data_IF_976839410337
#
_entry.id   IF_976839410337
#
_cell.length_a   1.000
_cell.length_b   1.000
_cell.length_c   1.000
_cell.angle_alpha   90.00
_cell.angle_beta   90.00
_cell.angle_gamma   90.00
#
_symmetry.space_group_name_H-M   'P 1'
#
loop_
_entity.id
_entity.type
_entity.pdbx_description
1 polymer ?
#
# COMPACT_ATOMS: atom_id res chain seq x y z
N UNK A 1 -13.39 -69.58 -43.74
CA UNK A 1 -11.91 -70.56 -43.92
C UNK A 1 -10.47 -70.09 -43.42
N UNK A 2 -10.38 -70.00 -41.75
CA UNK A 2 -9.96 -70.94 -41.38
C UNK A 2 -8.56 -71.44 -41.48
N UNK A 3 -7.63 -71.24 -40.64
CA UNK A 3 -7.88 -71.32 -39.03
C UNK A 3 -6.71 -70.48 -38.32
N UNK A 4 -6.45 -70.14 -37.21
CA UNK A 4 -5.69 -70.28 -35.87
C UNK A 4 -5.73 -71.88 -36.12
N UNK A 5 -4.77 -72.17 -34.67
CA UNK A 5 -4.64 -72.35 -33.66
C UNK A 5 -2.78 -72.23 -33.24
N UNK A 6 -2.35 -72.05 -32.01
CA UNK A 6 -2.67 -71.96 -30.35
C UNK A 6 -1.53 -72.16 -29.46
N UNK A 7 -1.38 -71.45 -28.14
CA UNK A 7 -1.15 -71.66 -26.86
C UNK A 7 0.42 -72.15 -27.11
N UNK A 8 1.20 -71.15 -26.22
CA UNK A 8 1.84 -71.42 -25.15
C UNK A 8 1.43 -72.66 -23.62
N UNK A 9 2.10 -73.03 -23.15
CA UNK A 9 2.98 -72.85 -21.71
C UNK A 9 4.26 -72.89 -21.13
N UNK A 10 5.22 -71.81 -20.82
CA UNK A 10 6.10 -71.97 -19.90
C UNK A 10 6.22 -73.14 -18.60
N UNK A 11 7.07 -73.79 -17.87
CA UNK A 11 8.04 -72.49 -16.84
C UNK A 11 9.33 -72.78 -16.83
N UNK A 12 9.93 -71.96 -16.37
CA UNK A 12 11.16 -71.86 -14.71
C UNK A 12 12.16 -72.65 -15.06
N UNK A 13 13.40 -71.46 -14.76
CA UNK A 13 14.35 -71.57 -13.94
C UNK A 13 15.80 -71.69 -14.17
N UNK A 14 16.36 -71.44 -13.87
CA UNK A 14 18.10 -70.81 -13.69
C UNK A 14 19.45 -71.90 -14.55
N UNK A 15 20.38 -71.22 -14.43
CA UNK A 15 21.57 -71.49 -13.55
C UNK A 15 22.97 -70.34 -13.60
N UNK A 16 23.10 -70.44 -12.58
CA UNK A 16 24.62 -69.50 -12.30
C UNK A 16 25.36 -68.54 -12.62
N UNK A 17 25.27 -67.97 -11.50
CA UNK A 17 27.22 -68.19 -10.93
C UNK A 17 27.42 -66.01 -10.85
N UNK A 18 27.29 -65.27 -10.48
CA UNK A 18 28.88 -64.55 -10.05
C UNK A 18 29.59 -63.74 -11.00
N UNK A 19 29.53 -62.58 -10.95
CA UNK A 19 30.84 -62.05 -10.81
C UNK A 19 30.53 -60.65 -10.39
N UNK A 20 31.61 -59.88 -10.01
CA UNK A 20 31.42 -58.51 -8.58
C UNK A 20 31.38 -57.37 -9.86
N UNK A 21 30.41 -56.58 -9.38
CA UNK A 21 30.48 -55.10 -9.15
C UNK A 21 29.89 -54.43 -8.01
N UNK A 22 30.98 -53.65 -7.56
CA UNK A 22 30.15 -52.31 -6.67
C UNK A 22 30.16 -51.24 -6.93
N UNK A 23 29.03 -50.45 -6.74
CA UNK A 23 28.71 -49.24 -7.13
C UNK A 23 29.40 -48.52 -6.13
N UNK A 24 30.24 -47.81 -6.56
CA UNK A 24 30.31 -46.30 -6.14
C UNK A 24 29.38 -45.25 -4.97
N UNK A 25 29.72 -45.61 -4.07
CA UNK A 25 28.97 -44.57 -2.88
C UNK A 25 29.50 -43.23 -3.19
N UNK A 26 28.26 -42.45 -3.48
CA UNK A 26 28.36 -40.95 -3.51
C UNK A 26 27.77 -40.18 -2.07
N UNK A 27 28.61 -39.33 -2.09
CA UNK A 27 28.52 -38.83 -0.76
C UNK A 27 27.05 -38.30 -0.75
N UNK A 28 26.22 -38.28 0.55
CA UNK A 28 25.14 -37.29 0.49
C UNK A 28 25.21 -36.08 1.33
N UNK A 29 25.53 -34.92 0.59
CA UNK A 29 25.46 -33.85 0.83
C UNK A 29 24.10 -32.94 1.03
N UNK A 30 23.19 -33.19 1.70
CA UNK A 30 21.74 -32.77 1.53
C UNK A 30 22.31 -31.18 2.48
N UNK A 31 23.10 -30.36 2.03
CA UNK A 31 23.65 -29.22 1.98
C UNK A 31 21.62 -28.33 1.86
N UNK A 32 21.18 -27.88 3.06
CA UNK A 32 19.51 -27.43 2.99
C UNK A 32 20.29 -25.81 2.52
N UNK A 33 19.94 -25.65 0.96
CA UNK A 33 20.17 -24.34 0.46
C UNK A 33 19.43 -23.18 1.43
N UNK A 34 19.51 -22.10 1.73
CA UNK A 34 18.73 -21.12 2.55
C UNK A 34 17.18 -20.88 1.19
N UNK A 35 15.99 -20.90 1.93
CA UNK A 35 14.92 -20.77 1.33
C UNK A 35 14.60 -19.05 1.05
N UNK A 36 15.56 -18.30 0.03
CA UNK A 36 15.41 -17.00 0.34
C UNK A 36 14.29 -16.92 -0.40
N UNK A 37 13.51 -15.83 0.18
CA UNK A 37 11.78 -15.61 -0.03
C UNK A 37 10.72 -15.92 0.55
N UNK A 38 10.32 -17.08 1.45
CA UNK A 38 9.11 -18.08 1.58
C UNK A 38 9.01 -17.06 3.16
N UNK A 39 8.33 -16.63 3.80
CA UNK A 39 7.25 -16.51 4.88
C UNK A 39 7.40 -17.82 5.59
N UNK A 40 7.72 -17.60 7.05
CA UNK A 40 7.52 -18.88 7.97
C UNK A 40 6.20 -19.35 7.92
N UNK A 41 5.71 -20.68 7.50
CA UNK A 41 4.29 -21.33 7.10
C UNK A 41 3.52 -21.23 8.68
N UNK A 42 3.90 -20.76 9.88
CA UNK A 42 3.31 -20.57 10.96
C UNK A 42 2.68 -19.03 11.17
N UNK A 43 1.61 -18.56 11.08
CA UNK A 43 1.39 -17.11 10.58
C UNK A 43 1.47 -16.04 12.20
N UNK A 44 1.93 -16.80 13.34
CA UNK A 44 2.38 -16.30 14.47
C UNK A 44 3.62 -15.90 14.07
N UNK A 45 4.58 -16.64 13.92
CA UNK A 45 6.59 -16.51 13.15
C UNK A 45 6.30 -15.27 12.52
N UNK A 46 5.33 -15.07 11.23
CA UNK A 46 5.78 -14.58 10.38
C UNK A 46 5.17 -13.45 10.52
N UNK A 47 4.33 -13.05 11.71
CA UNK A 47 3.63 -11.44 12.51
C UNK A 47 4.71 -10.83 13.34
N UNK A 48 5.59 -12.27 13.98
CA UNK A 48 6.63 -11.34 14.60
C UNK A 48 8.10 -10.96 14.27
N UNK A 49 8.17 -11.68 12.28
CA UNK A 49 9.22 -11.45 11.44
C UNK A 49 8.76 -10.06 11.08
N UNK A 50 7.59 -9.65 10.82
CA UNK A 50 6.64 -8.27 10.40
C UNK A 50 7.10 -7.33 11.42
N UNK A 51 7.10 -7.66 12.62
CA UNK A 51 7.02 -6.82 13.47
C UNK A 51 9.19 -6.08 13.85
N UNK A 52 9.70 -7.12 13.43
CA UNK A 52 10.97 -7.22 13.57
C UNK A 52 11.37 -6.40 12.15
N UNK A 53 10.86 -6.70 11.25
CA UNK A 53 11.17 -6.04 9.74
C UNK A 53 10.93 -4.57 9.88
N UNK A 54 9.66 -4.03 10.16
CA UNK A 54 9.21 -2.89 10.58
C UNK A 54 9.83 -1.98 11.12
N UNK A 55 10.12 -2.29 12.76
CA UNK A 55 11.52 -1.74 13.64
C UNK A 55 12.59 -1.67 13.24
N UNK A 56 12.84 -2.02 12.09
CA UNK A 56 14.27 -2.14 11.59
C UNK A 56 14.17 -1.04 9.88
N UNK A 57 12.92 -1.09 9.70
CA UNK A 57 12.60 -0.46 8.73
C UNK A 57 12.26 1.39 9.38
N UNK A 58 11.93 1.36 10.54
CA UNK A 58 11.81 2.73 11.13
C UNK A 58 13.07 3.21 11.48
N UNK A 59 14.18 2.10 11.93
CA UNK A 59 15.70 2.41 12.18
C UNK A 59 16.38 3.21 11.18
N UNK A 60 16.02 2.34 9.83
CA UNK A 60 16.65 2.64 8.82
C UNK A 60 16.24 4.03 8.15
N UNK A 61 14.47 4.31 8.07
CA UNK A 61 14.73 5.64 7.60
C UNK A 61 14.47 6.58 8.42
N UNK A 62 15.00 6.61 9.91
CA UNK A 62 15.00 7.34 10.89
C UNK A 62 16.94 8.07 11.05
N UNK A 63 17.84 7.43 9.98
CA UNK A 63 18.54 8.24 9.59
C UNK A 63 18.37 9.41 8.64
N UNK A 64 17.66 9.29 7.66
CA UNK A 64 16.96 10.08 6.39
C UNK A 64 16.22 11.08 6.93
N UNK A 65 15.10 10.64 7.45
CA UNK A 65 14.08 11.08 7.73
C UNK A 65 14.14 11.08 9.25
N UNK A 66 13.48 12.64 9.71
CA UNK A 66 13.52 13.43 11.07
C UNK A 66 11.97 13.40 11.58
N UNK A 67 11.76 13.72 12.35
CA UNK A 67 10.14 13.78 12.97
C UNK A 67 8.75 12.97 12.23
N UNK A 68 9.08 12.40 11.93
CA UNK A 68 7.63 11.74 10.90
C UNK A 68 7.45 10.21 11.30
N UNK A 69 7.86 10.05 12.38
CA UNK A 69 7.22 8.80 12.44
C UNK A 69 6.20 7.90 12.96
N UNK A 70 4.91 9.32 12.87
CA UNK A 70 3.70 9.12 12.96
C UNK A 70 3.51 8.51 11.44
N UNK A 71 3.94 9.13 10.38
CA UNK A 71 3.44 9.88 9.23
C UNK A 71 4.53 8.04 8.56
N UNK A 72 5.58 7.83 8.95
CA UNK A 72 5.91 6.36 8.78
C UNK A 72 5.19 5.03 8.96
N UNK A 73 4.71 5.36 10.16
CA UNK A 73 3.78 4.40 10.75
C UNK A 73 2.76 4.14 10.00
N UNK A 74 1.96 5.03 9.39
CA UNK A 74 0.45 5.67 8.45
C UNK A 74 1.16 5.11 7.37
N UNK A 75 1.55 5.09 6.73
CA UNK A 75 2.66 4.71 5.09
C UNK A 75 2.66 3.13 5.36
N UNK A 76 3.71 2.78 6.20
CA UNK A 76 3.65 1.02 6.80
C UNK A 76 1.96 0.49 6.85
N UNK A 77 1.44 0.94 7.36
CA UNK A 77 0.10 0.06 7.62
C UNK A 77 -0.70 0.07 6.24
N UNK A 78 -0.46 1.50 5.02
CA UNK A 78 -1.33 1.65 4.01
C UNK A 78 -0.72 0.70 2.94
N UNK A 79 0.41 0.64 3.16
CA UNK A 79 1.61 -0.34 1.93
C UNK A 79 1.03 -1.90 2.49
N UNK A 80 1.39 -2.56 3.42
CA UNK A 80 0.69 -3.50 4.44
C UNK A 80 -0.45 -3.97 4.11
N UNK A 81 -1.14 -3.24 4.24
CA UNK A 81 -2.74 -3.15 4.06
C UNK A 81 -3.12 -3.66 2.31
N UNK A 82 -2.40 -3.23 1.62
CA UNK A 82 -2.54 -2.99 0.41
C UNK A 82 -3.82 -1.73 -0.19
N UNK A 83 -3.98 -0.52 0.65
CA UNK A 83 -4.28 0.78 0.74
C UNK A 83 -3.27 1.87 -0.08
N UNK A 84 -3.70 2.48 -0.70
CA UNK A 84 -3.35 4.32 -1.17
C UNK A 84 -3.46 5.26 -0.32
N UNK A 85 -2.27 5.89 -0.21
CA UNK A 85 -2.33 7.07 1.08
C UNK A 85 -2.41 8.76 0.12
N UNK A 86 -3.15 9.88 0.63
CA UNK A 86 -3.44 10.57 0.52
C UNK A 86 -2.18 11.77 1.27
N UNK A 87 -1.46 12.56 1.12
CA UNK A 87 -0.59 13.03 2.17
C UNK A 87 -0.71 14.50 1.77
N UNK A 88 -1.22 15.07 2.95
CA UNK A 88 -1.35 16.55 3.14
C UNK A 88 -0.43 17.21 3.81
N UNK A 89 0.19 18.22 2.94
CA UNK A 89 1.27 19.23 3.69
C UNK A 89 1.99 19.92 2.83
N UNK A 90 2.58 20.84 3.28
CA UNK A 90 3.41 22.27 2.81
C UNK A 90 4.27 21.47 1.91
N UNK A 91 4.55 22.24 0.78
CA UNK A 91 6.04 21.77 0.26
C UNK A 91 7.97 21.95 0.81
N UNK A 92 8.65 21.35 0.69
CA UNK A 92 9.83 20.93 1.40
C UNK A 92 9.68 19.99 2.59
N UNK A 93 8.60 19.40 3.10
CA UNK A 93 8.56 18.60 4.02
C UNK A 93 9.62 16.98 3.62
N UNK A 94 10.19 16.78 2.65
CA UNK A 94 11.21 15.98 2.66
C UNK A 94 10.05 14.15 1.80
N UNK A 95 9.06 15.00 1.72
CA UNK A 95 7.96 14.34 0.76
C UNK A 95 8.53 13.53 0.02
N UNK A 96 9.38 13.42 -1.27
CA UNK A 96 9.75 12.75 -2.23
C UNK A 96 10.73 11.79 -1.36
N UNK A 97 11.64 12.80 -0.55
CA UNK A 97 12.94 11.44 0.25
C UNK A 97 12.39 10.74 0.90
N UNK A 98 11.36 10.72 1.37
CA UNK A 98 10.58 9.54 2.45
C UNK A 98 9.80 8.61 1.31
N UNK A 99 9.18 8.82 0.41
CA UNK A 99 8.85 7.59 -0.40
C UNK A 99 10.05 7.29 -1.15
N UNK A 100 10.93 7.52 -1.72
CA UNK A 100 12.32 6.63 -2.27
C UNK A 100 13.15 5.85 -1.41
N UNK A 101 12.84 6.36 0.06
CA UNK A 101 13.44 5.89 1.22
C UNK A 101 13.02 4.86 1.42
N UNK A 102 11.90 4.76 1.40
CA UNK A 102 10.76 3.85 1.17
C UNK A 102 11.40 2.58 0.41
N UNK A 103 11.14 3.20 -0.48
CA UNK A 103 11.18 2.35 -1.72
C UNK A 103 12.65 1.57 -2.06
N UNK A 104 13.56 2.08 -1.45
CA UNK A 104 15.07 1.71 -1.54
C UNK A 104 15.52 0.61 -0.12
N UNK A 105 14.80 0.76 0.81
CA UNK A 105 14.35 -0.24 2.04
C UNK A 105 13.72 -1.44 1.53
N UNK A 106 12.86 -1.15 1.24
CA UNK A 106 11.77 -2.51 0.67
C UNK A 106 12.45 -3.27 -1.20
N UNK A 107 13.40 -3.03 -1.22
CA UNK A 107 13.68 -3.32 -3.00
C UNK A 107 12.39 -3.25 -3.97
N UNK A 108 11.68 -1.72 -3.78
CA UNK A 108 10.49 -1.21 -4.59
C UNK A 108 11.03 -0.19 -5.75
N UNK A 109 10.43 -0.72 -6.79
CA UNK A 109 10.95 0.20 -7.88
C UNK A 109 9.89 1.21 -7.97
N UNK A 110 10.64 2.95 -7.90
CA UNK A 110 10.05 3.75 -7.41
C UNK A 110 9.98 4.81 -8.89
N UNK A 111 7.98 5.24 -8.90
CA UNK A 111 8.25 6.37 -9.87
C UNK A 111 7.17 7.81 -9.42
N UNK A 112 7.93 8.79 -10.34
CA UNK A 112 7.24 9.99 -9.68
C UNK A 112 6.77 10.92 -10.81
N UNK A 113 5.38 11.06 -10.48
CA UNK A 113 4.64 12.02 -11.85
C UNK A 113 4.41 13.38 -11.01
N UNK A 114 4.30 14.25 -11.70
CA UNK A 114 4.33 15.76 -11.09
C UNK A 114 3.23 15.85 -11.60
N UNK A 115 1.69 16.17 -11.12
CA UNK A 115 0.60 16.83 -11.99
C UNK A 115 0.77 18.23 -12.51
N UNK A 116 0.53 18.19 -13.53
CA UNK A 116 0.19 20.28 -13.94
C UNK A 116 -0.81 20.07 -14.99
N UNK A 117 -1.22 21.03 -15.35
CA UNK A 117 -2.37 21.45 -15.76
C UNK A 117 -2.40 20.87 -17.37
N UNK A 118 -1.46 20.63 -17.95
CA UNK A 118 -1.16 20.14 -19.33
C UNK A 118 -1.11 18.63 -18.99
N UNK A 119 -0.54 18.06 -18.18
CA UNK A 119 -0.74 16.19 -17.75
C UNK A 119 -1.58 15.89 -18.99
N UNK A 120 -1.35 14.88 -19.96
CA UNK A 120 -2.54 14.15 -20.18
C UNK A 120 -2.43 12.42 -19.69
N UNK A 121 -4.22 11.80 -19.23
CA UNK A 121 -4.07 10.54 -18.92
C UNK A 121 -3.14 9.40 -19.70
N UNK A 122 -2.45 9.73 -20.98
CA UNK A 122 -1.68 8.98 -21.77
C UNK A 122 -0.47 9.00 -21.13
N UNK A 123 0.31 10.45 -20.38
CA UNK A 123 1.25 10.46 -19.84
C UNK A 123 1.64 9.69 -18.67
N UNK A 124 0.43 9.45 -17.95
CA UNK A 124 0.12 8.23 -16.72
C UNK A 124 0.18 6.98 -16.70
N UNK A 125 -0.42 6.83 -17.81
CA UNK A 125 -0.73 5.19 -18.37
C UNK A 125 -0.11 4.74 -19.15
N UNK A 126 0.60 5.73 -20.18
CA UNK A 126 1.42 4.69 -20.97
C UNK A 126 0.46 5.32 -22.76
N UNK A 127 1.51 5.35 -23.53
CA UNK A 127 1.19 5.37 -25.26
C UNK A 127 1.79 4.41 -25.86
N UNK A 128 0.92 3.92 -27.21
CA UNK A 128 1.65 3.41 -28.21
C UNK A 128 2.20 4.25 -29.24
N UNK A 129 3.22 3.97 -29.59
CA UNK A 129 4.03 4.69 -30.24
C UNK A 129 4.21 3.75 -31.56
N UNK A 130 3.85 4.01 -32.89
CA UNK A 130 4.74 4.04 -33.70
C UNK A 130 6.20 3.84 -34.62
N UNK A 131 6.88 2.45 -34.24
CA UNK A 131 7.87 2.14 -34.06
C UNK A 131 8.01 1.73 -35.96
N UNK A 132 8.97 2.19 -36.39
CA UNK A 132 9.73 1.08 -37.55
C UNK A 132 10.30 0.23 -37.26
N UNK A 133 10.22 -0.92 -37.94
CA UNK A 133 11.12 -2.25 -37.50
C UNK A 133 12.54 -2.73 -38.34
N UNK A 134 13.92 -1.94 -37.48
CA UNK A 134 14.86 -2.14 -38.30
C UNK A 134 15.04 -3.44 -39.19
N UNK A 135 14.35 -4.11 -38.76
CA UNK A 135 14.37 -5.38 -39.57
C UNK A 135 13.59 -5.70 -41.19
N UNK A 136 12.45 -5.14 -41.14
CA UNK A 136 11.54 -5.31 -41.62
C UNK A 136 11.08 -4.01 -42.69
N UNK A 137 11.17 -2.85 -42.18
CA UNK A 137 10.64 -1.36 -42.54
C UNK A 137 9.43 -1.28 -42.45
N UNK A 138 8.69 -2.35 -41.40
CA UNK A 138 7.15 -2.09 -41.34
C UNK A 138 6.63 -1.52 -40.10
N UNK A 139 5.45 -0.28 -40.07
CA UNK A 139 5.10 0.14 -38.57
C UNK A 139 4.41 -0.74 -38.02
N UNK A 140 5.31 -0.83 -36.89
CA UNK A 140 4.01 -1.23 -35.45
C UNK A 140 4.06 -0.49 -34.57
N UNK A 141 2.57 -0.94 -33.99
CA UNK A 141 2.43 0.09 -32.86
C UNK A 141 3.18 -1.00 -31.61
N UNK A 142 4.18 -0.07 -31.12
CA UNK A 142 4.63 -0.51 -29.30
C UNK A 142 4.20 0.18 -28.53
N UNK A 143 3.81 -0.40 -27.11
CA UNK A 143 3.09 0.39 -26.48
C UNK A 143 4.42 0.86 -25.15
N UNK A 144 4.44 1.95 -25.01
CA UNK A 144 5.47 2.40 -23.80
C UNK A 144 4.58 2.46 -22.84
N UNK A 145 5.12 1.86 -21.60
CA UNK A 145 4.73 1.73 -20.55
C UNK A 145 4.61 3.47 -19.71
N UNK A 146 3.63 3.94 -19.19
CA UNK A 146 3.64 4.81 -18.81
C UNK A 146 4.20 4.55 -17.17
N UNK A 147 4.15 6.06 -16.09
CA UNK A 147 5.27 5.83 -14.58
C UNK A 147 4.22 5.03 -14.12
N UNK A 148 3.12 4.44 -14.31
CA UNK A 148 2.30 3.84 -13.41
C UNK A 148 2.48 2.52 -13.32
N UNK A 149 3.37 1.85 -14.34
CA UNK A 149 3.94 0.68 -13.68
C UNK A 149 5.81 0.62 -12.97
N UNK A 150 5.05 1.12 -12.01
CA UNK A 150 6.42 0.90 -11.09
C UNK A 150 5.40 0.49 -9.31
N UNK A 151 6.46 -0.01 -8.54
CA UNK A 151 5.68 -0.76 -7.48
C UNK A 151 5.39 0.60 -6.50
N UNK A 152 5.82 1.46 -6.68
CA UNK A 152 5.79 3.12 -5.44
C UNK A 152 5.39 3.48 -6.47
N UNK A 153 4.57 4.89 -6.34
CA UNK A 153 3.96 5.79 -7.10
C UNK A 153 3.82 7.22 -6.29
N UNK A 154 4.85 7.95 -6.67
CA UNK A 154 4.60 9.14 -5.62
C UNK A 154 3.89 10.34 -6.38
N UNK A 155 3.24 10.75 -6.66
CA UNK A 155 1.98 12.03 -7.56
C UNK A 155 1.79 13.07 -6.70
N UNK A 156 2.90 13.56 -6.76
CA UNK A 156 2.93 15.02 -6.41
C UNK A 156 1.70 16.11 -6.93
N UNK A 157 1.16 16.65 -6.21
CA UNK A 157 0.12 17.62 -6.52
C UNK A 157 -1.01 17.39 -7.46
N UNK A 158 -1.59 16.58 -7.05
CA UNK A 158 -2.77 15.63 -7.59
C UNK A 158 -4.16 16.54 -7.88
N UNK A 159 -4.13 17.44 -6.98
CA UNK A 159 -5.05 18.38 -7.26
C UNK A 159 -4.51 19.61 -8.43
N UNK A 160 -3.45 19.78 -9.28
CA UNK A 160 -3.35 20.71 -10.08
C UNK A 160 -3.44 20.12 -11.50
N UNK A 161 -4.10 19.07 -12.09
CA UNK A 161 -4.21 18.38 -13.70
C UNK A 161 -5.79 18.43 -13.53
N UNK A 162 -6.18 18.21 -14.61
CA UNK A 162 -7.47 18.22 -14.63
C UNK A 162 -8.28 16.74 -14.59
N UNK A 163 -9.80 16.80 -14.23
CA UNK A 163 -9.92 15.68 -13.92
C UNK A 163 -10.18 14.79 -14.38
N UNK A 164 -10.15 14.55 -15.64
CA UNK A 164 -9.88 13.15 -16.47
C UNK A 164 -8.20 12.56 -16.59
N UNK A 165 -7.42 13.10 -16.28
CA UNK A 165 -6.02 12.90 -15.57
C UNK A 165 -5.80 12.44 -14.23
N UNK A 166 -6.57 13.06 -13.23
CA UNK A 166 -7.10 12.16 -12.25
C UNK A 166 -7.47 11.45 -11.90
N UNK A 167 -8.55 10.70 -13.18
CA UNK A 167 -9.14 9.48 -12.96
C UNK A 167 -8.49 8.68 -13.90
N UNK A 168 -7.72 8.76 -14.43
CA UNK A 168 -6.65 8.10 -14.91
C UNK A 168 -5.84 7.03 -14.16
N UNK A 169 -5.39 7.95 -13.18
CA UNK A 169 -4.37 7.19 -12.23
C UNK A 169 -5.39 6.42 -10.71
N UNK A 170 -6.82 7.00 -10.84
CA UNK A 170 -7.63 6.44 -9.67
C UNK A 170 -8.05 5.32 -10.44
N UNK A 171 -8.22 5.39 -11.71
CA UNK A 171 -8.89 3.50 -12.36
C UNK A 171 -7.49 2.99 -12.06
N UNK A 172 -6.45 3.13 -12.77
CA UNK A 172 -5.34 2.47 -12.44
C UNK A 172 -5.22 1.75 -11.02
N UNK A 173 -4.98 2.51 -9.91
CA UNK A 173 -5.11 2.41 -8.42
C UNK A 173 -6.62 1.39 -8.13
N UNK A 174 -7.63 1.28 -8.79
CA UNK A 174 -8.68 0.47 -8.07
C UNK A 174 -8.79 -0.64 -9.28
N UNK A 175 -8.38 -0.95 -10.11
CA UNK A 175 -8.29 -1.53 -11.10
C UNK A 175 -7.30 -2.85 -11.15
N UNK A 176 -5.94 -2.35 -10.37
CA UNK A 176 -4.47 -2.39 -10.63
C UNK A 176 -4.27 -3.44 -12.21
N UNK A 177 -4.89 -2.68 -13.36
CA UNK A 177 -4.66 -2.58 -14.89
C UNK A 177 -4.25 -1.35 -15.81
N UNK A 178 -4.05 -1.62 -16.21
CA UNK A 178 -4.48 -0.23 -17.64
C UNK A 178 -4.52 -0.61 -18.71
N UNK A 179 -5.70 -0.08 -19.56
CA UNK A 179 -5.93 -0.51 -20.83
C UNK A 179 -6.02 0.37 -21.59
N UNK A 180 -5.17 -0.07 -23.01
CA UNK A 180 -4.97 1.05 -24.42
C UNK A 180 -5.10 0.45 -25.35
N UNK A 181 -5.72 1.06 -25.81
CA UNK A 181 -6.44 0.39 -27.52
C UNK A 181 -6.86 -0.66 -27.41
N UNK A 182 -7.06 -1.11 -26.76
CA UNK A 182 -8.05 -2.71 -26.75
C UNK A 182 -7.47 -3.83 -25.97
N UNK A 183 -6.08 -3.69 -25.27
CA UNK A 183 -5.01 -4.46 -24.54
C UNK A 183 -4.79 -3.72 -23.15
N UNK A 184 -5.00 -4.91 -22.57
CA UNK A 184 -5.15 -4.71 -21.41
C UNK A 184 -3.60 -5.26 -20.40
N UNK A 185 -3.07 -4.13 -19.96
CA UNK A 185 -1.57 -4.59 -18.74
C UNK A 185 -1.71 -4.48 -17.15
N UNK A 186 -1.70 -5.37 -16.93
CA UNK A 186 -1.45 -5.45 -15.55
C UNK A 186 -0.35 -4.39 -14.61
N UNK A 187 -0.31 -4.16 -13.45
CA UNK A 187 0.38 -3.34 -13.07
C UNK A 187 1.84 -4.32 -12.44
N UNK A 188 2.75 -3.77 -12.07
CA UNK A 188 3.51 -4.57 -11.28
C UNK A 188 2.97 -4.55 -9.52
N UNK A 189 3.36 -5.40 -9.20
CA UNK A 189 2.47 -6.07 -7.76
C UNK A 189 3.78 -6.09 -6.69
N UNK A 190 3.77 -5.64 -5.31
CA UNK A 190 3.26 -4.34 -5.04
C UNK A 190 2.77 -3.48 -5.64
N UNK A 191 1.81 -2.93 -5.82
CA UNK A 191 1.20 -1.28 -6.48
C UNK A 191 0.60 -0.77 -5.26
N UNK A 192 1.32 0.80 -4.47
CA UNK A 192 1.18 1.47 -4.06
C UNK A 192 1.53 3.18 -4.65
N UNK A 193 0.41 3.57 -4.01
CA UNK A 193 0.51 4.90 -4.77
C UNK A 193 0.26 5.77 -3.10
N UNK A 194 1.10 6.70 -3.31
CA UNK A 194 1.02 8.00 -2.43
C UNK A 194 0.77 9.07 -2.96
N UNK A 195 -0.26 10.33 -3.53
CA UNK A 195 -0.61 11.24 -3.90
C UNK A 195 -0.25 12.39 -2.92
N UNK A 196 0.07 13.35 -3.27
CA UNK A 196 0.16 14.83 -2.09
C UNK A 196 -0.71 16.04 -2.65
N UNK A 197 -0.91 16.66 -2.00
CA UNK A 197 -1.60 17.98 -2.38
C UNK A 197 -1.44 18.60 -0.89
N UNK A 198 -0.66 20.26 -1.80
CA UNK A 198 -0.63 21.38 -1.27
C UNK A 198 -2.14 22.32 -1.06
N UNK A 199 -2.55 22.20 0.71
CA UNK A 199 -3.45 22.99 1.13
C UNK A 199 -3.64 24.44 0.70
N UNK A 200 -2.43 25.15 0.01
CA UNK A 200 -2.00 26.49 0.37
C UNK A 200 -2.05 26.98 -0.70
N UNK A 201 -1.82 26.41 -1.84
CA UNK A 201 -2.07 27.22 -3.59
C UNK A 201 -3.83 26.40 -3.94
N UNK A 202 -4.41 28.02 -4.54
CA UNK A 202 -5.79 27.77 -4.71
C UNK A 202 -5.79 28.13 -6.16
N UNK A 203 -4.45 28.73 -6.48
CA UNK A 203 -4.82 29.10 -7.95
C UNK A 203 -4.60 27.46 -8.88
N UNK A 204 -5.21 27.69 -10.08
CA UNK A 204 -4.99 26.71 -11.41
C UNK A 204 -5.48 24.89 -10.16
N UNK A 205 -5.82 24.89 -9.32
CA UNK A 205 -6.29 23.69 -8.74
C UNK A 205 -7.64 23.15 -9.01
N UNK A 206 -7.45 21.79 -8.75
CA UNK A 206 -9.04 20.97 -9.29
C UNK A 206 -9.09 20.20 -7.95
N UNK A 207 -9.92 20.51 -7.08
CA UNK A 207 -9.93 19.76 -6.24
C UNK A 207 -10.52 18.18 -6.23
N UNK A 208 -10.14 17.07 -5.57
CA UNK A 208 -10.38 15.93 -6.04
C UNK A 208 -12.29 15.49 -5.54
N UNK A 209 -12.89 15.00 -5.88
CA UNK A 209 -14.40 15.01 -5.38
C UNK A 209 -14.17 14.03 -4.29
N UNK A 210 -15.36 13.82 -3.57
CA UNK A 210 -15.25 13.02 -2.34
C UNK A 210 -15.54 11.56 -2.73
N UNK A 211 -15.94 11.10 -3.76
CA UNK A 211 -16.09 10.11 -4.28
C UNK A 211 -14.53 9.16 -4.94
N UNK A 212 -13.71 10.10 -4.96
CA UNK A 212 -12.42 10.42 -5.57
C UNK A 212 -11.70 10.09 -4.13
N UNK A 213 -11.69 11.16 -3.64
CA UNK A 213 -10.95 10.94 -1.90
C UNK A 213 -11.01 9.39 -1.51
N UNK A 214 -12.41 9.38 -1.30
CA UNK A 214 -12.58 8.08 -1.05
C UNK A 214 -11.96 6.96 -1.32
N UNK A 215 -11.26 6.76 -2.49
CA UNK A 215 -10.45 5.81 -2.92
C UNK A 215 -9.17 5.71 -2.30
N UNK A 216 -9.07 6.29 -1.51
CA UNK A 216 -7.74 6.47 -0.32
C UNK A 216 -8.00 6.29 0.77
N UNK A 217 -7.21 5.13 1.33
CA UNK A 217 -7.37 4.18 2.72
C UNK A 217 -7.04 5.35 3.66
N UNK A 218 -5.71 6.64 3.60
CA UNK A 218 -5.37 6.92 4.93
C UNK A 218 -5.17 9.00 3.85
N UNK A 219 -6.21 9.35 4.75
CA UNK A 219 -5.86 11.35 4.46
C UNK A 219 -4.53 11.22 5.68
N UNK A 220 -3.48 11.39 5.33
CA UNK A 220 -1.79 11.84 6.17
C UNK A 220 -1.59 13.17 6.26
N UNK A 221 -1.66 13.97 7.29
CA UNK A 221 -1.51 15.30 7.42
C UNK A 221 0.29 15.38 7.62
N UNK A 222 1.54 16.06 7.33
CA UNK A 222 2.47 16.44 7.41
C UNK A 222 2.26 17.95 8.06
N UNK A 223 2.40 18.15 9.49
CA UNK A 223 2.50 19.73 9.57
C UNK A 223 4.51 19.82 9.90
N UNK A 224 4.37 21.29 9.96
CA UNK A 224 6.22 21.55 10.10
C UNK A 224 6.69 20.71 11.70
N UNK A 225 7.89 20.49 11.07
CA UNK A 225 8.90 19.99 12.07
C UNK A 225 9.02 20.85 13.27
N UNK A 226 8.90 20.45 14.94
CA UNK A 226 9.81 21.06 16.20
C UNK A 226 10.95 22.00 15.77
N UNK A 227 11.34 22.91 16.23
CA UNK A 227 12.70 23.49 16.60
C UNK A 227 13.78 22.55 16.42
N UNK A 228 13.63 21.77 17.44
CA UNK A 228 14.89 20.78 17.20
C UNK A 228 15.00 19.85 16.00
N UNK A 229 14.01 19.11 15.48
CA UNK A 229 14.12 18.62 14.27
C UNK A 229 14.39 19.23 12.60
N UNK A 230 13.81 21.05 13.20
CA UNK A 230 14.25 21.63 12.25
C UNK A 230 15.58 21.63 11.87
N UNK A 231 16.50 22.26 13.44
CA UNK A 231 17.88 21.87 13.27
C UNK A 231 18.64 20.92 12.82
N UNK A 232 17.85 19.73 13.00
CA UNK A 232 18.41 18.18 12.83
C UNK A 232 18.51 17.97 11.52
N UNK A 233 17.35 18.74 10.78
CA UNK A 233 17.34 18.64 9.21
C UNK A 233 18.34 19.71 8.70
N UNK A 234 18.17 20.91 9.37
CA UNK A 234 19.19 21.79 8.42
C UNK A 234 20.46 21.25 8.61
N UNK A 235 21.53 19.88 9.94
CA UNK A 235 22.93 19.53 9.88
C UNK A 235 22.86 18.46 9.14
N UNK A 236 22.16 17.97 8.44
CA UNK A 236 22.15 16.23 8.35
C UNK A 236 21.85 16.82 6.90
N UNK A 237 20.79 17.97 6.70
CA UNK A 237 20.73 17.53 4.79
C UNK A 237 21.69 18.89 4.31
N UNK A 238 22.31 19.56 5.03
CA UNK A 238 23.51 20.19 4.65
C UNK A 238 25.04 19.80 4.59
N UNK A 239 25.22 18.73 5.34
CA UNK A 239 26.35 18.00 5.34
C UNK A 239 26.68 17.31 3.63
N UNK A 240 28.10 16.71 4.04
CA UNK A 240 28.58 16.12 2.74
C UNK A 240 28.43 14.67 2.18
N UNK A 241 28.43 13.75 3.49
CA UNK A 241 27.98 12.88 3.46
C UNK A 241 26.15 12.54 3.74
N UNK A 242 25.50 11.55 2.91
CA UNK A 242 24.19 10.76 3.01
C UNK A 242 24.31 9.44 3.43
N UNK A 243 23.82 9.18 4.63
CA UNK A 243 23.66 7.99 4.97
C UNK A 243 23.04 6.60 3.86
N UNK A 244 23.29 5.77 3.51
CA UNK A 244 22.82 4.88 2.23
C UNK A 244 22.55 3.81 3.05
N UNK A 245 20.92 3.83 2.56
CA UNK A 245 19.48 3.03 2.85
C UNK A 245 20.31 1.89 2.75
N UNK A 246 20.02 0.39 3.44
CA UNK A 246 19.98 -0.77 3.17
C UNK A 246 18.92 -1.71 2.89
N UNK A 247 18.77 -1.97 1.75
CA UNK A 247 17.58 -3.13 1.69
C UNK A 247 17.33 -4.09 2.54
N UNK A 248 15.79 -4.04 3.29
CA UNK A 248 15.63 -4.76 4.72
C UNK A 248 14.46 -6.42 3.78
N UNK A 249 13.94 -5.87 3.38
CA UNK A 249 13.00 -6.99 2.63
C UNK A 249 12.89 -6.71 0.55
N UNK A 250 12.09 -7.55 0.19
CA UNK A 250 12.08 -7.82 -1.44
C UNK A 250 10.78 -7.48 -1.67
N UNK A 251 10.37 -7.01 -2.85
CA UNK A 251 8.74 -7.02 -2.87
C UNK A 251 7.87 -7.67 -3.03
N UNK A 252 8.73 -9.30 -2.87
CA UNK A 252 8.27 -10.90 -2.57
C UNK A 252 7.48 -10.71 -1.33
N UNK A 253 8.56 -10.56 -0.59
CA UNK A 253 8.07 -10.22 0.96
C UNK A 253 7.40 -9.41 0.98
N UNK A 254 7.04 -8.27 0.61
CA UNK A 254 5.72 -7.17 0.52
C UNK A 254 4.49 -7.56 0.36
N UNK A 255 4.70 -8.40 -0.65
CA UNK A 255 3.32 -9.46 -0.66
C UNK A 255 2.75 -10.46 -0.19
N UNK A 256 4.08 -11.21 0.38
CA UNK A 256 3.78 -11.99 1.45
C UNK A 256 2.94 -11.38 3.00
N UNK A 257 3.64 -10.55 3.11
CA UNK A 257 3.06 -9.74 4.65
C UNK A 257 1.85 -9.35 4.15
N UNK A 258 1.31 -8.45 3.04
CA UNK A 258 0.13 -7.99 2.71
C UNK A 258 -1.37 -9.23 2.47
N UNK A 259 -0.54 -10.46 2.58
CA UNK A 259 -1.79 -11.79 2.42
C UNK A 259 -1.81 -11.94 3.75
N UNK A 260 -0.58 -11.86 4.67
CA UNK A 260 -0.45 -12.12 6.00
C UNK A 260 -1.94 -10.48 6.53
N UNK A 261 -1.58 -10.19 6.89
CA UNK A 261 -2.18 -8.96 6.94
C UNK A 261 -3.55 -8.94 6.89
N UNK A 262 -4.43 -9.68 5.86
CA UNK A 262 -5.47 -9.83 5.93
C UNK A 262 -6.30 -11.00 6.19
N UNK A 263 -5.33 -12.14 6.36
CA UNK A 263 -5.95 -13.17 7.48
C UNK A 263 -5.61 -13.15 8.60
N UNK A 264 -4.94 -11.92 9.55
CA UNK A 264 -5.41 -11.55 10.96
C UNK A 264 -6.76 -11.41 11.23
N UNK A 265 -6.77 -12.26 12.66
CA UNK A 265 -8.19 -12.46 13.21
C UNK A 265 -8.61 -10.85 13.57
N UNK A 266 -9.76 -11.03 13.18
CA UNK A 266 -10.62 -9.76 14.20
C UNK A 266 -11.67 -10.35 14.95
N UNK A 267 -11.77 -9.61 16.36
CA UNK A 267 -13.08 -10.07 17.42
C UNK A 267 -13.96 -9.45 16.45
N UNK A 268 -15.44 -10.10 17.05
CA UNK A 268 -16.38 -9.24 16.16
C UNK A 268 -16.82 -8.40 17.12
N UNK A 269 -16.48 -7.99 18.08
CA UNK A 269 -16.74 -6.79 18.85
C UNK A 269 -16.26 -5.51 18.24
N UNK A 270 -14.79 -5.87 17.52
CA UNK A 270 -13.68 -4.61 17.35
C UNK A 270 -14.97 -4.43 15.42
N UNK A 271 -15.66 -5.15 15.00
CA UNK A 271 -16.34 -4.65 13.59
C UNK A 271 -17.60 -4.14 14.01
N UNK A 272 -18.06 -4.63 14.88
CA UNK A 272 -19.44 -3.70 15.84
C UNK A 272 -18.78 -2.16 16.34
N UNK A 273 -17.52 -1.78 16.69
CA UNK A 273 -17.00 -0.89 17.30
C UNK A 273 -16.93 -0.07 15.67
N UNK A 274 -15.88 -0.66 14.94
CA UNK A 274 -16.17 0.28 13.44
C UNK A 274 -17.66 0.80 12.74
N UNK A 275 -18.11 -0.53 12.80
CA UNK A 275 -19.24 0.38 12.48
C UNK A 275 -20.18 0.90 13.28
N UNK A 276 -20.35 1.08 14.49
CA UNK A 276 -20.40 2.08 15.11
C UNK A 276 -19.70 3.92 14.86
N UNK A 277 -18.54 3.50 14.93
CA UNK A 277 -17.89 4.75 14.88
C UNK A 277 -18.45 5.34 13.80
N UNK A 278 -18.41 4.54 12.30
CA UNK A 278 -18.98 5.14 11.22
C UNK A 278 -20.66 5.24 10.59
N UNK A 279 -21.27 5.22 11.56
CA UNK A 279 -22.84 5.25 12.31
C UNK A 279 -22.83 6.52 12.74
N UNK A 280 -22.18 6.23 13.90
CA UNK A 280 -22.26 7.77 14.46
C UNK A 280 -21.71 9.09 13.77
N UNK A 281 -20.63 9.24 12.70
CA UNK A 281 -20.48 10.26 11.47
C UNK A 281 -21.55 10.83 10.55
N UNK A 282 -22.76 9.87 10.65
CA UNK A 282 -23.80 9.88 9.62
C UNK A 282 -24.88 10.67 9.86
N UNK A 283 -25.10 12.16 10.07
CA UNK A 283 -26.26 13.01 10.33
C UNK A 283 -27.42 12.62 10.58
N UNK A 284 -28.23 11.56 9.85
CA UNK A 284 -29.16 11.10 9.02
C UNK A 284 -29.61 10.12 10.28
N UNK A 285 -28.42 9.73 11.02
CA UNK A 285 -28.54 8.30 11.57
C UNK A 285 -28.97 8.58 12.98
N UNK A 286 -29.92 7.64 13.94
CA UNK A 286 -30.37 7.57 14.89
C UNK A 286 -29.47 7.64 16.00
N UNK A 287 -28.29 6.91 15.45
CA UNK A 287 -27.41 6.59 16.71
C UNK A 287 -26.09 8.16 16.69
N UNK A 288 -26.56 8.81 15.71
CA UNK A 288 -25.41 10.14 15.45
C UNK A 288 -25.48 10.99 16.82
N UNK A 289 -24.52 11.50 17.60
CA UNK A 289 -24.62 12.58 18.62
C UNK A 289 -25.49 13.90 17.81
N UNK A 290 -26.10 14.59 18.80
CA UNK A 290 -26.41 15.47 18.63
C UNK A 290 -26.12 16.90 17.74
N UNK A 291 -24.15 16.94 18.09
CA UNK A 291 -23.74 18.11 17.65
C UNK A 291 -22.93 17.65 16.20
N UNK A 292 -22.67 16.02 15.99
CA UNK A 292 -22.46 15.65 14.37
C UNK A 292 -23.46 16.46 13.50
N UNK A 293 -24.74 15.97 14.08
CA UNK A 293 -25.80 16.18 13.36
C UNK A 293 -25.97 18.05 12.69
N UNK A 294 -25.32 18.82 14.00
CA UNK A 294 -25.03 19.92 13.66
C UNK A 294 -24.05 20.80 12.96
N UNK A 295 -23.08 19.89 12.90
CA UNK A 295 -21.60 20.25 12.12
C UNK A 295 -21.19 19.40 10.68
N UNK A 296 -21.86 18.15 10.80
CA UNK A 296 -21.17 17.42 9.70
C UNK A 296 -22.62 17.46 8.71
N UNK A 297 -22.26 17.78 7.54
CA UNK A 297 -23.72 17.61 6.32
C UNK A 297 -23.44 15.99 5.48
N UNK A 298 -22.27 15.66 5.66
CA UNK A 298 -21.91 14.04 4.71
C UNK A 298 -21.18 13.15 5.63
N UNK A 299 -21.87 11.73 6.29
CA UNK A 299 -20.95 11.49 7.13
C UNK A 299 -20.22 10.27 6.19
N UNK A 300 -19.52 9.05 6.87
CA UNK A 300 -18.27 7.96 6.14
C UNK A 300 -19.67 7.38 5.87
N UNK A 301 -19.24 6.71 4.42
CA UNK A 301 -19.63 5.57 3.84
C UNK A 301 -18.90 3.73 4.50
N UNK A 302 -19.76 2.81 3.44
CA UNK A 302 -18.91 1.47 4.10
C UNK A 302 -18.35 0.65 3.92
N UNK A 303 -16.89 1.68 2.85
CA UNK A 303 -15.51 2.04 3.29
C UNK A 303 -14.48 2.53 3.84
N UNK A 304 -15.38 3.48 4.96
CA UNK A 304 -14.42 3.73 6.01
C UNK A 304 -14.42 2.24 6.87
N UNK A 305 -15.36 1.45 7.10
CA UNK A 305 -15.55 0.75 8.23
C UNK A 305 -15.00 -0.62 7.47
N UNK A 306 -14.61 -0.91 5.98
CA UNK A 306 -13.03 -2.05 5.61
C UNK A 306 -11.87 -1.54 5.98
N UNK A 307 -11.30 0.47 5.57
CA UNK A 307 -10.24 0.67 5.69
C UNK A 307 -9.85 0.71 7.82
N UNK A 308 -10.68 0.63 8.36
CA UNK A 308 -10.45 0.60 9.80
C UNK A 308 -9.90 -0.51 9.87
N UNK A 309 -11.09 -1.35 9.50
CA UNK A 309 -10.48 -2.86 9.92
C UNK A 309 -9.65 -3.38 9.21
N UNK A 310 -8.91 -2.80 8.22
CA UNK A 310 -7.70 -3.29 7.26
C UNK A 310 -6.89 -2.63 8.17
N UNK A 311 -6.66 -1.28 8.51
CA UNK A 311 -6.14 -0.29 9.37
C UNK A 311 -5.60 -0.76 10.41
N UNK A 312 -6.28 -1.34 11.76
CA UNK A 312 -6.25 -2.02 12.62
C UNK A 312 -5.48 -3.68 12.44
N UNK A 313 -5.80 -4.04 11.64
CA UNK A 313 -4.78 -5.51 10.96
C UNK A 313 -3.52 -4.97 10.62
N UNK A 314 -3.48 -4.08 9.61
CA UNK A 314 -1.88 -3.68 9.15
C UNK A 314 -0.88 -2.94 10.51
N UNK A 315 -1.94 -2.35 11.30
CA UNK A 315 -1.42 -1.72 12.70
C UNK A 315 -1.15 -3.05 13.45
N UNK A 316 -1.89 -3.39 13.98
CA UNK A 316 -1.83 -4.60 14.97
C UNK A 316 -0.34 -5.49 14.63
N UNK A 317 -0.38 -6.11 12.96
CA UNK A 317 0.89 -6.78 12.61
C UNK A 317 1.94 -6.43 12.50
N UNK A 318 2.28 -4.71 12.38
CA UNK A 318 3.58 -4.07 12.61
C UNK A 318 3.83 -4.18 14.07
N UNK A 319 3.09 -4.30 15.18
CA UNK A 319 3.22 -4.03 16.34
C UNK A 319 3.59 -5.10 16.67
N UNK A 320 3.77 -6.88 16.18
CA UNK A 320 3.82 -8.02 16.48
C UNK A 320 2.40 -8.08 17.27
N UNK A 321 1.39 -7.79 16.70
CA UNK A 321 -0.13 -8.24 17.88
C UNK A 321 -0.40 -9.32 16.96
N UNK A 322 -0.96 -10.33 17.41
CA UNK A 322 -1.40 -11.63 16.79
C UNK A 322 -3.66 -11.08 16.40
N UNK A 323 -3.61 -10.48 17.02
CA UNK A 323 -5.54 -10.28 16.51
C UNK A 323 -5.53 -8.54 16.78
N UNK A 324 -6.69 -7.93 16.46
CA UNK A 324 -6.97 -6.39 16.24
C UNK A 324 -7.94 -6.15 17.38
N UNK A 325 -6.71 -4.91 17.70
CA UNK A 325 -7.84 -4.07 19.04
C UNK A 325 -8.02 -3.22 19.01
N UNK A 326 -9.17 -2.46 20.10
CA UNK A 326 -9.65 -1.31 19.96
C UNK A 326 -8.83 -0.06 19.66
N UNK A 327 -7.85 -0.28 20.46
CA UNK A 327 -6.82 0.89 20.40
C UNK A 327 -6.18 1.02 19.51
N UNK A 328 -6.29 -0.28 18.23
CA UNK A 328 -5.59 -0.19 17.01
C UNK A 328 -6.77 0.44 15.92
N UNK A 329 -7.98 0.43 16.40
CA UNK A 329 -9.19 0.79 15.45
C UNK A 329 -8.92 2.63 15.70
N UNK A 330 -8.79 3.27 16.69
CA UNK A 330 -9.03 4.02 17.40
C UNK A 330 -7.83 5.19 16.33
N UNK A 331 -6.47 4.82 16.70
CA UNK A 331 -4.96 5.26 16.09
C UNK A 331 -5.45 5.36 14.65
N UNK A 332 -6.00 4.41 13.84
CA UNK A 332 -6.59 4.34 12.13
C UNK A 332 -7.25 5.65 12.11
N UNK A 333 -8.38 5.85 12.98
CA UNK A 333 -9.81 6.56 12.99
C UNK A 333 -9.68 7.58 12.07
N UNK A 334 -8.67 8.50 12.65
CA UNK A 334 -8.42 9.90 12.24
C UNK A 334 -7.66 10.15 11.03
N UNK A 335 -7.07 8.71 10.10
CA UNK A 335 -6.62 8.98 8.77
C UNK A 335 -7.32 8.47 7.94
N UNK A 336 -8.10 7.54 8.34
CA UNK A 336 -9.04 6.72 7.78
C UNK A 336 -10.59 7.99 7.51
N UNK A 337 -10.94 8.40 8.30
CA UNK A 337 -12.10 8.96 8.29
C UNK A 337 -12.29 10.97 8.08
N UNK A 338 -11.02 11.55 7.87
CA UNK A 338 -10.83 12.60 7.49
C UNK A 338 -11.33 13.48 5.94
N UNK A 339 -11.33 12.86 5.76
CA UNK A 339 -11.25 12.96 3.91
C UNK A 339 -12.72 12.62 4.15
N UNK A 340 -13.81 12.17 4.72
CA UNK A 340 -14.95 10.78 4.78
C UNK A 340 -15.89 11.72 5.05
N UNK A 341 -15.36 12.08 6.46
CA UNK A 341 -16.34 13.09 7.00
C UNK A 341 -16.13 14.44 6.94
N UNK A 342 -17.26 15.31 5.91
CA UNK A 342 -17.58 16.63 4.91
C UNK A 342 -18.57 17.71 6.52
N UNK A 343 -17.78 18.50 7.05
CA UNK A 343 -18.23 19.67 7.81
C UNK A 343 -19.16 20.42 6.65
N UNK A 344 -20.26 20.83 7.57
CA UNK A 344 -21.31 22.09 7.05
C UNK A 344 -20.73 23.55 7.02
N UNK A 345 -20.93 24.50 6.31
CA UNK A 345 -20.63 25.85 6.65
C UNK A 345 -20.68 26.27 8.63
N UNK A 346 -21.87 25.99 9.18
CA UNK A 346 -21.59 26.31 10.40
C UNK A 346 -20.47 25.25 11.16
N UNK A 347 -20.22 24.37 10.67
CA UNK A 347 -18.54 23.74 11.43
C UNK A 347 -17.57 24.72 11.08
N UNK A 348 -17.25 25.09 9.92
CA UNK A 348 -16.30 25.56 9.26
C UNK A 348 -16.08 27.15 10.08
N UNK A 349 -17.64 28.02 10.32
CA UNK A 349 -17.34 29.40 11.23
C UNK A 349 -17.06 29.25 12.63
N UNK A 350 -17.01 27.85 13.43
CA UNK A 350 -16.76 27.54 14.56
C UNK A 350 -15.02 27.01 14.48
N UNK A 351 -14.58 26.60 13.21
CA UNK A 351 -13.24 26.35 13.78
C UNK A 351 -13.25 24.67 13.65
N UNK A 352 -14.69 24.13 13.67
CA UNK A 352 -14.75 22.76 13.67
C UNK A 352 -14.40 21.96 12.07
N UNK A 353 -12.97 21.46 12.33
CA UNK A 353 -12.64 21.06 10.93
C UNK A 353 -13.20 19.43 10.74
N UNK A 354 -12.96 18.78 9.81
CA UNK A 354 -12.97 16.91 9.86
C UNK A 354 -12.28 16.21 10.58
N UNK A 355 -11.23 16.48 10.79
CA UNK A 355 -10.16 15.96 11.62
C UNK A 355 -10.48 16.47 13.30
N UNK A 356 -11.11 17.33 13.28
CA UNK A 356 -11.46 17.59 14.85
C UNK A 356 -12.71 17.00 15.76
N UNK A 357 -13.88 16.69 14.27
CA UNK A 357 -15.17 16.38 14.31
C UNK A 357 -14.85 14.97 14.66
N UNK A 358 -13.71 13.95 13.88
CA UNK A 358 -13.07 12.41 14.40
C UNK A 358 -12.70 12.33 15.85
N UNK A 359 -11.43 13.28 15.45
CA UNK A 359 -11.15 13.15 17.05
C UNK A 359 -11.96 13.45 18.14
N UNK A 360 -12.81 14.44 18.29
CA UNK A 360 -13.78 14.44 19.47
C UNK A 360 -14.85 13.18 19.08
N UNK A 361 -15.10 12.52 18.37
CA UNK A 361 -15.86 11.64 18.37
C UNK A 361 -15.22 10.16 19.13
N UNK A 362 -14.03 9.87 18.51
CA UNK A 362 -13.04 8.79 19.02
C UNK A 362 -13.11 9.03 20.77
N UNK A 363 -12.60 10.79 21.03
CA UNK A 363 -12.68 10.73 22.65
C UNK A 363 -14.05 10.78 23.21
N UNK A 364 -14.93 11.03 23.19
CA UNK A 364 -16.91 10.81 23.28
C UNK A 364 -16.48 9.16 23.62
N UNK A 365 -16.71 8.11 22.23
CA UNK A 365 -16.36 6.77 22.40
C UNK A 365 -15.59 5.98 23.51
N UNK A 366 -14.21 6.27 23.55
CA UNK A 366 -14.00 6.22 24.74
C UNK A 366 -14.72 6.02 26.94
N UNK A 367 -15.24 7.30 26.65
CA UNK A 367 -15.66 7.50 27.41
C UNK A 367 -16.64 6.89 27.89
N UNK A 368 -17.64 6.86 27.33
CA UNK A 368 -18.74 5.99 27.13
C UNK A 368 -18.61 3.60 27.33
#
# INVERSE_FOLDING_TARGET
MDSAPADTPDPENAPSDDDAQDPVETPQTTAEAPQEGSLPPDDVAAIDELGTVYQSLRQELAKVIIGQDEVVEQLAICLFSRGHALLMGVPGLAKTLLVSSVGECMDLSFSRIQFTPDLMPADITGTDIIQESAVTGKREFEYIKGPVFANLLLADEINRAPAKTQSALLEAMQENKVTALGHTYELDKPFFVLATQNPIEQEGTYPLPEAQLDRFMFLVEVDYPSEDEERRIARETTGVDHDRLNALITGEEVLAFQKLVRRMPVPDHIYDYAVEIVRKTRPNSDDAPAWIREYVGWGAGPRAVQYLVLGAKGRAALRGNYMASLEDIEAVAVPVLTHRVITNFAAESQGMTSKRVVERLIEEMRED
#
